data_IF_786313352697
#
_entry.id   IF_786313352697
#
_cell.length_a   1.000
_cell.length_b   1.000
_cell.length_c   1.000
_cell.angle_alpha   90.00
_cell.angle_beta   90.00
_cell.angle_gamma   90.00
#
_symmetry.space_group_name_H-M   'P 1'
#
loop_
_entity.id
_entity.type
_entity.pdbx_description
1 polymer ?
#
# COMPACT_ATOMS: atom_id res chain seq x y z
N UNK A 1 -25.73 21.26 57.93
CA UNK A 1 -25.91 20.46 57.21
C UNK A 1 -25.69 21.51 55.68
N UNK A 2 -25.84 22.67 55.80
CA UNK A 2 -25.41 23.22 54.38
C UNK A 2 -23.25 23.00 53.85
N UNK A 3 -22.73 23.32 54.89
CA UNK A 3 -20.89 22.84 54.69
C UNK A 3 -20.78 21.67 54.05
N UNK A 4 -21.73 20.65 54.41
CA UNK A 4 -21.62 19.34 53.84
C UNK A 4 -22.23 18.93 52.64
N UNK A 5 -22.98 19.71 52.13
CA UNK A 5 -23.55 20.33 50.84
C UNK A 5 -22.55 20.43 49.68
N UNK A 6 -21.86 21.87 50.11
CA UNK A 6 -20.95 22.28 49.29
C UNK A 6 -19.85 21.59 49.00
N UNK A 7 -18.92 20.60 49.81
CA UNK A 7 -17.87 19.94 49.87
C UNK A 7 -18.40 19.00 48.61
N UNK A 8 -19.62 18.43 48.94
CA UNK A 8 -19.72 17.27 47.41
C UNK A 8 -19.57 18.44 46.13
N UNK A 9 -20.44 19.12 46.31
CA UNK A 9 -20.42 20.16 44.58
C UNK A 9 -19.02 20.16 44.05
N UNK A 10 -18.02 20.62 45.46
CA UNK A 10 -16.48 20.97 44.59
C UNK A 10 -16.16 19.80 44.25
N UNK A 11 -16.20 18.27 45.02
CA UNK A 11 -15.87 17.05 44.78
C UNK A 11 -16.49 16.18 43.34
N UNK A 12 -17.39 16.53 43.23
CA UNK A 12 -18.15 16.87 41.70
C UNK A 12 -17.46 16.88 40.55
N UNK A 13 -17.50 18.43 40.72
CA UNK A 13 -16.94 19.02 39.63
C UNK A 13 -15.29 19.17 39.45
N UNK A 14 -14.51 18.72 40.15
CA UNK A 14 -12.75 17.93 40.38
C UNK A 14 -12.78 16.72 39.61
N UNK A 15 -14.16 16.05 39.34
CA UNK A 15 -13.80 14.31 39.39
C UNK A 15 -14.65 14.65 37.67
N UNK A 16 -15.34 15.48 36.88
CA UNK A 16 -15.99 15.63 35.80
C UNK A 16 -14.53 16.37 35.18
N UNK A 17 -13.50 17.45 35.36
CA UNK A 17 -12.35 17.91 34.80
C UNK A 17 -11.97 16.62 34.66
N UNK A 18 -11.22 16.40 35.86
CA UNK A 18 -10.71 15.36 35.50
C UNK A 18 -10.36 13.82 33.98
N UNK A 19 -12.24 13.92 34.65
CA UNK A 19 -12.45 12.67 33.17
C UNK A 19 -13.14 13.33 31.94
N UNK A 20 -13.01 15.01 32.05
CA UNK A 20 -13.17 15.28 30.60
C UNK A 20 -11.44 15.64 29.78
N UNK A 21 -10.21 15.47 30.55
CA UNK A 21 -8.98 15.78 30.64
C UNK A 21 -8.86 14.79 29.79
N UNK A 22 -9.03 13.39 30.60
CA UNK A 22 -8.80 11.90 30.34
C UNK A 22 -9.42 11.23 29.21
N UNK A 23 -10.46 11.90 28.71
CA UNK A 23 -11.38 12.18 27.52
C UNK A 23 -10.82 12.69 26.44
N UNK A 24 -10.30 13.49 26.43
CA UNK A 24 -9.74 14.48 25.23
C UNK A 24 -8.64 14.27 25.25
N UNK A 25 -7.53 13.36 26.14
CA UNK A 25 -5.79 13.13 25.80
C UNK A 25 -5.72 11.91 25.01
N UNK A 26 -7.18 10.69 25.36
CA UNK A 26 -7.66 9.72 24.09
C UNK A 26 -7.74 10.22 23.02
N UNK A 27 -8.60 10.28 22.81
CA UNK A 27 -9.27 10.87 21.78
C UNK A 27 -8.04 11.66 20.58
N UNK A 28 -7.53 12.50 21.24
CA UNK A 28 -5.88 12.97 20.62
C UNK A 28 -4.89 12.56 20.30
N UNK A 29 -4.48 11.20 21.19
CA UNK A 29 -3.52 10.31 20.64
C UNK A 29 -4.22 9.42 19.79
N UNK A 30 -5.61 8.85 20.14
CA UNK A 30 -5.89 8.14 19.07
C UNK A 30 -6.00 8.54 17.33
N UNK A 31 -6.73 9.94 17.37
CA UNK A 31 -6.83 11.02 16.22
C UNK A 31 -4.98 11.03 15.27
N UNK A 32 -4.47 11.44 16.49
CA UNK A 32 -3.11 11.39 15.93
C UNK A 32 -2.46 10.23 15.61
N UNK A 33 -2.31 9.29 16.57
CA UNK A 33 -1.96 7.88 15.78
C UNK A 33 -2.67 7.13 14.49
N UNK A 34 -3.65 7.22 14.45
CA UNK A 34 -4.23 6.81 13.02
C UNK A 34 -3.81 8.06 12.24
N UNK A 35 -3.26 9.70 12.30
CA UNK A 35 -2.97 10.05 11.21
C UNK A 35 -1.78 9.85 10.63
N UNK A 36 -0.30 9.33 12.27
CA UNK A 36 0.91 8.92 11.81
C UNK A 36 0.80 7.47 11.45
N UNK A 37 0.22 7.09 11.34
CA UNK A 37 -0.19 5.43 10.93
C UNK A 37 -0.93 5.41 9.15
N UNK A 38 -1.95 6.25 8.72
CA UNK A 38 -2.43 6.44 8.06
C UNK A 38 -1.57 7.18 6.93
N UNK A 39 -0.57 7.92 7.10
CA UNK A 39 0.39 8.32 6.62
C UNK A 39 0.99 7.26 6.20
N UNK A 40 0.49 6.68 5.10
CA UNK A 40 1.37 5.66 3.98
C UNK A 40 3.22 6.07 3.92
N UNK A 41 3.30 7.53 3.90
CA UNK A 41 4.41 7.69 3.93
C UNK A 41 5.48 7.64 5.40
N UNK A 42 4.77 7.62 6.57
CA UNK A 42 5.59 7.19 7.45
C UNK A 42 6.11 5.91 7.67
N UNK A 43 4.87 4.75 7.29
CA UNK A 43 5.27 3.37 6.98
C UNK A 43 6.24 3.17 6.08
N UNK A 44 6.07 3.73 4.75
CA UNK A 44 7.23 3.64 3.67
C UNK A 44 8.90 4.02 4.53
N UNK A 45 8.93 5.06 5.29
CA UNK A 45 10.04 5.56 5.69
C UNK A 45 10.77 4.70 6.83
N UNK A 46 9.88 4.13 7.32
CA UNK A 46 10.40 3.36 8.67
C UNK A 46 10.52 2.08 7.96
N UNK A 47 9.98 1.50 7.51
CA UNK A 47 10.16 0.15 6.29
C UNK A 47 11.27 0.45 5.89
N UNK A 48 11.64 1.45 5.13
CA UNK A 48 12.83 2.06 4.23
C UNK A 48 14.35 1.41 4.97
N UNK A 49 14.20 2.77 6.49
CA UNK A 49 15.31 2.75 7.41
C UNK A 49 15.26 1.39 8.44
N UNK A 50 14.11 0.37 8.48
CA UNK A 50 14.45 -0.91 8.95
C UNK A 50 15.27 -1.82 8.02
N UNK A 51 14.64 -1.93 6.70
CA UNK A 51 15.74 -2.65 5.47
C UNK A 51 16.88 -1.79 5.46
N UNK A 52 17.44 -1.20 5.89
CA UNK A 52 19.19 -0.35 5.78
C UNK A 52 19.37 -0.84 6.59
N UNK A 53 19.03 -1.07 7.93
CA UNK A 53 19.25 -1.27 9.44
C UNK A 53 19.86 -2.97 9.09
N UNK A 54 18.74 -3.42 8.98
CA UNK A 54 19.23 -5.06 8.14
C UNK A 54 20.26 -5.54 7.47
N UNK A 55 20.14 -4.52 6.06
CA UNK A 55 21.80 -4.67 5.22
C UNK A 55 22.93 -4.49 6.14
N UNK A 56 23.16 -3.36 7.18
CA UNK A 56 23.81 -3.19 7.63
C UNK A 56 24.01 -4.60 8.85
N UNK A 57 23.29 -4.90 9.46
CA UNK A 57 23.12 -6.07 10.02
C UNK A 57 23.93 -7.27 9.36
N UNK A 58 23.10 -8.02 8.28
CA UNK A 58 23.24 -8.89 7.83
C UNK A 58 24.90 -8.43 7.08
N UNK A 59 25.41 -7.48 6.50
CA UNK A 59 26.72 -7.31 6.00
C UNK A 59 27.36 -7.33 7.14
N UNK A 60 27.36 -6.83 8.31
CA UNK A 60 28.15 -7.02 9.81
C UNK A 60 28.43 -8.15 9.97
N UNK A 61 27.48 -9.10 9.58
CA UNK A 61 27.62 -10.80 10.53
C UNK A 61 28.00 -11.49 9.46
N UNK A 62 29.05 -10.96 8.47
CA UNK A 62 29.56 -11.92 7.31
C UNK A 62 28.63 -13.06 6.59
N UNK A 63 27.41 -12.72 5.92
CA UNK A 63 26.32 -13.29 6.02
C UNK A 63 27.02 -13.59 4.61
N UNK A 64 26.67 -14.55 4.06
CA UNK A 64 27.05 -14.78 2.02
C UNK A 64 26.68 -13.71 1.29
N UNK A 65 27.59 -14.06 -0.20
CA UNK A 65 27.58 -12.76 -0.61
C UNK A 65 25.94 -12.13 -1.62
N UNK A 66 25.76 -13.95 -1.61
CA UNK A 66 24.27 -13.83 -2.49
C UNK A 66 23.05 -12.89 -1.65
N UNK A 67 23.11 -13.49 -0.05
CA UNK A 67 22.03 -12.79 0.84
C UNK A 67 22.45 -11.52 0.83
N UNK A 68 23.03 -11.21 1.28
CA UNK A 68 23.72 -9.37 1.23
C UNK A 68 23.36 -9.25 0.00
N UNK A 69 23.75 -9.21 -1.43
CA UNK A 69 23.36 -8.74 -2.81
C UNK A 69 21.57 -8.86 -2.69
N UNK A 70 20.50 -9.89 -2.57
CA UNK A 70 19.61 -9.79 -2.35
C UNK A 70 18.68 -8.98 -1.45
N UNK A 71 19.48 -8.98 -0.30
CA UNK A 71 19.09 -7.29 0.77
C UNK A 71 19.17 -6.44 0.29
N UNK A 72 20.11 -6.13 -0.38
CA UNK A 72 20.76 -4.90 -1.19
C UNK A 72 19.58 -4.17 -2.31
N UNK A 73 19.29 -5.30 -3.00
CA UNK A 73 18.77 -5.10 -4.26
C UNK A 73 16.93 -4.71 -3.41
N UNK A 74 16.53 -5.23 -2.49
CA UNK A 74 15.45 -4.52 -2.25
C UNK A 74 15.31 -3.39 -1.53
N UNK A 75 16.69 -3.59 -0.96
CA UNK A 75 16.48 -2.09 -0.12
C UNK A 75 16.47 -0.77 -1.17
N UNK A 76 17.79 -1.09 -2.19
CA UNK A 76 16.92 -0.22 -3.24
C UNK A 76 15.95 0.35 -4.30
N UNK A 77 15.11 -0.87 -3.64
CA UNK A 77 13.64 -0.71 -4.43
C UNK A 77 12.62 0.26 -3.60
N UNK A 78 12.98 -0.15 -1.81
CA UNK A 78 12.51 0.74 -0.98
C UNK A 78 12.84 2.18 -0.89
N UNK A 79 14.27 2.37 -1.65
CA UNK A 79 14.92 3.75 -1.41
C UNK A 79 14.28 4.19 -2.34
N UNK A 80 13.80 3.81 -3.96
CA UNK A 80 13.27 4.35 -4.56
C UNK A 80 11.85 5.21 -4.20
N UNK A 81 10.99 4.36 -3.80
CA UNK A 81 9.66 4.28 -2.96
C UNK A 81 9.84 5.91 -2.37
N UNK A 82 11.22 5.99 -1.71
CA UNK A 82 11.09 7.06 -0.66
C UNK A 82 11.13 8.10 -1.20
N UNK A 83 12.44 7.98 -2.37
CA UNK A 83 12.88 8.87 -3.77
C UNK A 83 11.55 9.71 -4.45
N UNK A 84 10.64 9.06 -3.87
CA UNK A 84 8.62 9.74 -4.56
C UNK A 84 8.66 10.46 -3.48
N UNK A 85 8.51 10.43 -2.49
CA UNK A 85 8.60 11.37 -1.32
C UNK A 85 9.17 12.58 -1.11
N UNK A 86 10.47 12.63 -1.79
CA UNK A 86 11.35 13.89 -1.49
C UNK A 86 10.90 14.76 -3.25
N UNK A 87 10.15 13.99 -4.28
CA UNK A 87 9.46 14.85 -5.16
C UNK A 87 8.57 15.71 -4.71
N UNK A 88 7.64 16.10 -3.58
CA UNK A 88 6.57 16.66 -3.17
C UNK A 88 7.45 17.65 -2.92
N UNK A 89 8.76 18.11 -2.85
CA UNK A 89 9.57 19.33 -1.98
C UNK A 89 8.99 20.15 -3.76
N UNK A 90 8.88 19.76 -5.07
CA UNK A 90 9.07 20.16 -5.94
C UNK A 90 7.78 20.45 -6.51
N UNK A 91 7.54 21.77 -6.57
CA UNK A 91 5.79 22.30 -6.76
C UNK A 91 5.34 21.78 -8.49
N UNK A 92 5.79 21.25 -9.14
CA UNK A 92 5.38 20.92 -10.41
C UNK A 92 5.44 19.07 -10.14
N UNK A 93 6.08 18.37 -9.55
CA UNK A 93 5.90 17.13 -9.14
C UNK A 93 5.02 16.50 -8.05
N UNK A 94 5.17 17.36 -6.80
CA UNK A 94 3.83 17.03 -5.94
C UNK A 94 2.72 16.35 -6.16
N UNK A 95 2.01 17.40 -6.92
CA UNK A 95 0.86 17.40 -7.28
C UNK A 95 0.47 15.48 -8.35
N UNK A 96 1.82 15.52 -9.05
CA UNK A 96 1.59 14.09 -9.39
C UNK A 96 1.62 12.65 -8.79
N UNK A 97 2.53 12.88 -7.48
CA UNK A 97 2.56 12.05 -6.95
C UNK A 97 1.38 11.92 -5.89
N UNK A 98 0.98 12.63 -5.68
CA UNK A 98 -0.46 12.91 -4.74
C UNK A 98 -1.69 12.11 -5.41
N UNK A 99 -1.59 12.26 -6.97
CA UNK A 99 -2.37 11.70 -8.10
C UNK A 99 -2.09 10.30 -8.14
N UNK A 100 -0.76 9.71 -8.57
CA UNK A 100 -0.45 8.15 -8.07
C UNK A 100 -0.82 7.43 -6.94
N UNK A 101 -0.53 8.36 -6.10
CA UNK A 101 -1.03 7.87 -4.25
C UNK A 101 -2.45 7.12 -3.99
N UNK A 102 -3.16 8.47 -5.24
CA UNK A 102 -4.50 8.56 -4.66
C UNK A 102 -5.48 7.34 -5.28
N UNK A 103 -4.69 6.92 -6.79
CA UNK A 103 -5.02 6.11 -8.13
C UNK A 103 -4.71 4.74 -7.62
N UNK A 104 -3.84 4.68 -6.60
CA UNK A 104 -3.21 3.37 -6.36
C UNK A 104 -4.64 2.48 -5.10
N UNK A 105 -4.60 4.00 -4.02
CA UNK A 105 -5.90 3.88 -3.39
C UNK A 105 -7.05 3.33 -3.75
N UNK A 106 -7.79 3.85 -4.99
CA UNK A 106 -8.86 3.45 -5.54
C UNK A 106 -8.64 2.40 -6.13
N UNK A 107 -7.56 1.93 -6.34
CA UNK A 107 -7.53 0.68 -7.51
C UNK A 107 -7.55 -0.83 -6.44
N UNK A 108 -7.27 -0.05 -5.24
CA UNK A 108 -6.71 -1.77 -4.00
C UNK A 108 -8.06 -2.31 -4.28
N UNK A 109 -8.94 -1.93 -4.01
CA UNK A 109 -10.45 -2.81 -4.25
C UNK A 109 -10.53 -3.97 -4.96
N UNK A 110 -10.46 -3.13 -6.37
CA UNK A 110 -10.37 -3.93 -7.39
C UNK A 110 -8.86 -4.85 -7.45
N UNK A 111 -7.65 -4.55 -7.38
CA UNK A 111 -6.60 -5.43 -6.91
C UNK A 111 -6.96 -7.00 -6.09
N UNK A 112 -7.90 -6.62 -5.03
CA UNK A 112 -8.25 -7.82 -4.17
C UNK A 112 -9.28 -8.92 -5.36
N UNK A 113 -10.26 -8.30 -5.91
CA UNK A 113 -10.43 -9.31 -7.19
C UNK A 113 -9.81 -9.68 -7.92
N UNK A 114 -8.87 -9.06 -8.43
CA UNK A 114 -7.55 -9.65 -9.37
C UNK A 114 -7.07 -10.54 -8.97
N UNK A 115 -6.45 -10.43 -7.85
CA UNK A 115 -5.93 -11.48 -6.97
C UNK A 115 -6.51 -13.04 -6.59
N UNK A 116 -7.95 -12.37 -6.45
CA UNK A 116 -8.98 -13.87 -6.34
C UNK A 116 -8.93 -14.51 -7.76
N UNK A 117 -9.16 -13.65 -8.67
CA UNK A 117 -8.88 -14.55 -10.19
C UNK A 117 -7.73 -15.26 -9.85
N UNK A 118 -6.65 -14.39 -10.43
CA UNK A 118 -5.31 -15.40 -9.94
C UNK A 118 -5.19 -16.84 -9.30
N UNK A 119 -5.42 -16.84 -8.01
CA UNK A 119 -5.64 -17.44 -7.13
C UNK A 119 -5.96 -19.30 -8.02
N UNK A 120 -7.55 -18.52 -8.02
CA UNK A 120 -8.76 -19.84 -8.41
C UNK A 120 -8.26 -20.14 -9.83
N UNK A 121 -7.73 -19.29 -11.15
CA UNK A 121 -7.10 -19.79 -12.27
C UNK A 121 -5.67 -20.91 -11.92
N UNK A 122 -5.00 -20.33 -10.99
CA UNK A 122 -3.69 -21.24 -10.52
C UNK A 122 -4.31 -22.05 -10.36
N UNK A 123 -4.71 -22.38 -9.25
CA UNK A 123 -5.36 -23.99 -8.53
C UNK A 123 -5.97 -25.15 -9.96
N UNK A 124 -6.90 -24.00 -10.42
CA UNK A 124 -6.97 -24.67 -11.93
C UNK A 124 -6.05 -25.17 -12.85
N UNK A 125 -5.17 -24.44 -13.41
CA UNK A 125 -4.19 -24.52 -14.15
C UNK A 125 -3.11 -25.89 -13.47
N UNK A 126 -2.82 -25.85 -12.30
CA UNK A 126 -2.52 -26.82 -11.53
C UNK A 126 -3.19 -28.27 -11.67
N UNK A 127 -4.64 -27.95 -11.20
CA UNK A 127 -4.73 -29.26 -11.50
C UNK A 127 -5.11 -29.98 -13.49
N UNK A 128 -5.30 -29.12 -13.93
CA UNK A 128 -5.07 -29.92 -15.35
C UNK A 128 -3.91 -30.00 -15.65
N UNK A 129 -2.60 -29.52 -15.23
CA UNK A 129 -1.51 -29.68 -15.54
C UNK A 129 -1.32 -31.32 -14.77
N UNK A 130 -1.52 -32.05 -13.66
CA UNK A 130 -1.23 -32.49 -12.73
C UNK A 130 -1.12 -33.99 -13.35
N UNK A 131 -1.94 -34.40 -14.84
CA UNK A 131 -1.98 -35.64 -15.11
C UNK A 131 -0.15 -35.67 -16.28
N UNK A 132 0.07 -34.53 -16.50
CA UNK A 132 1.63 -34.27 -17.39
C UNK A 132 2.78 -34.66 -16.66
N UNK A 133 2.57 -34.53 -15.77
CA UNK A 133 3.72 -35.30 -14.30
C UNK A 133 3.77 -36.60 -14.01
N UNK A 134 2.95 -37.22 -14.46
CA UNK A 134 2.65 -38.56 -13.84
C UNK A 134 3.74 -39.25 -15.33
N UNK A 135 3.38 -38.54 -16.60
CA UNK A 135 3.98 -38.91 -18.12
C UNK A 135 5.61 -38.82 -18.05
N UNK A 136 6.59 -38.88 -17.39
CA UNK A 136 7.78 -38.65 -16.88
C UNK A 136 8.23 -37.50 -18.09
N UNK A 137 7.56 -36.98 -18.52
CA UNK A 137 8.02 -35.41 -19.06
C UNK A 137 8.88 -34.30 -18.11
N UNK A 138 9.64 -33.90 -18.57
CA UNK A 138 10.90 -33.15 -17.35
C UNK A 138 10.16 -32.87 -16.17
N UNK A 139 10.20 -32.79 -14.85
CA UNK A 139 9.33 -32.30 -13.60
C UNK A 139 10.06 -31.26 -13.43
N UNK A 140 9.01 -30.20 -13.94
CA UNK A 140 8.75 -29.45 -13.29
C UNK A 140 8.50 -29.16 -11.96
N UNK A 141 9.20 -28.86 -10.72
CA UNK A 141 8.77 -29.01 -9.75
C UNK A 141 7.39 -27.82 -9.44
N UNK A 142 6.30 -27.79 -10.11
CA UNK A 142 5.32 -27.00 -9.93
C UNK A 142 5.31 -27.00 -8.69
N UNK A 143 5.45 -25.73 -7.84
CA UNK A 143 5.39 -25.16 -6.49
C UNK A 143 3.62 -24.33 -6.93
N UNK A 144 2.97 -24.12 -6.01
CA UNK A 144 1.59 -23.29 -6.14
C UNK A 144 2.26 -21.91 -6.85
N UNK A 145 3.73 -21.46 -6.08
CA UNK A 145 4.41 -20.45 -6.44
C UNK A 145 4.21 -19.74 -8.08
N UNK A 146 5.21 -21.14 -8.37
CA UNK A 146 5.57 -21.42 -9.58
C UNK A 146 4.62 -20.76 -10.67
N UNK A 147 3.37 -21.82 -10.83
CA UNK A 147 1.89 -21.54 -11.10
C UNK A 147 1.27 -20.34 -11.19
N UNK A 148 1.05 -19.79 -9.48
CA UNK A 148 0.51 -18.26 -9.43
C UNK A 148 1.54 -17.32 -10.95
N UNK A 149 2.79 -17.25 -10.36
CA UNK A 149 3.50 -16.55 -10.93
C UNK A 149 3.54 -16.74 -12.59
N UNK A 150 3.31 -17.74 -12.97
CA UNK A 150 3.11 -18.06 -14.84
C UNK A 150 1.78 -17.38 -15.26
N UNK A 151 0.44 -17.34 -14.15
CA UNK A 151 -0.64 -17.15 -14.65
C UNK A 151 -0.64 -15.63 -14.40
N UNK A 152 0.44 -15.42 -13.24
CA UNK A 152 0.07 -13.14 -13.59
C UNK A 152 0.91 -12.82 -14.43
N UNK A 153 2.13 -13.60 -14.84
CA UNK A 153 2.65 -12.92 -16.44
C UNK A 153 2.30 -12.72 -16.92
N UNK A 154 1.39 -14.04 -17.65
CA UNK A 154 0.28 -14.62 -18.65
C UNK A 154 -1.10 -13.37 -18.85
N UNK A 155 -1.50 -13.28 -17.67
CA UNK A 155 -2.54 -12.00 -17.16
C UNK A 155 -2.54 -10.57 -17.53
N UNK A 156 -1.04 -10.39 -16.56
CA UNK A 156 -0.57 -8.97 -16.62
C UNK A 156 0.33 -8.43 -17.97
N UNK A 157 0.95 -9.66 -18.62
CA UNK A 157 1.85 -8.91 -19.79
C UNK A 157 1.55 -9.91 -21.23
N UNK A 158 0.59 -10.99 -20.59
CA UNK A 158 0.08 -11.72 -21.87
C UNK A 158 1.40 -12.22 -22.80
N UNK A 159 2.21 -12.76 -21.67
CA UNK A 159 3.27 -13.53 -22.63
C UNK A 159 2.42 -15.11 -22.38
N UNK A 160 2.81 -15.59 -23.30
CA UNK A 160 2.20 -17.13 -23.33
C UNK A 160 2.93 -18.18 -23.77
N UNK A 161 3.36 -18.87 -23.05
CA UNK A 161 4.13 -20.15 -23.70
C UNK A 161 3.47 -21.31 -23.83
N UNK A 162 3.09 -21.37 -25.08
CA UNK A 162 2.28 -22.62 -26.15
C UNK A 162 2.76 -24.01 -25.63
N UNK A 163 3.42 -24.41 -24.56
CA UNK A 163 3.66 -25.66 -24.77
C UNK A 163 2.20 -26.40 -23.75
N UNK A 164 1.48 -27.06 -24.56
CA UNK A 164 0.42 -27.95 -24.21
C UNK A 164 0.81 -29.57 -24.33
N UNK A 165 2.17 -29.47 -24.74
CA UNK A 165 2.43 -31.25 -24.46
C UNK A 165 2.49 -31.71 -22.94
N UNK A 166 1.44 -32.58 -23.12
CA UNK A 166 1.26 -33.39 -21.92
C UNK A 166 0.11 -33.23 -21.01
N UNK A 167 -0.98 -32.22 -21.68
CA UNK A 167 -2.07 -31.75 -20.71
C UNK A 167 -3.39 -33.13 -20.63
N UNK A 168 -3.66 -33.27 -19.65
CA UNK A 168 -4.96 -34.01 -19.56
C UNK A 168 -6.23 -34.07 -20.92
N UNK A 169 -6.53 -32.87 -20.68
CA UNK A 169 -7.37 -32.48 -21.61
C UNK A 169 -7.16 -31.39 -22.59
N UNK A 170 -6.39 -31.48 -24.00
CA UNK A 170 -6.31 -30.12 -24.64
C UNK A 170 -7.07 -29.36 -24.67
N UNK A 171 -8.74 -29.65 -25.29
CA UNK A 171 -9.44 -28.87 -25.50
C UNK A 171 -9.98 -28.21 -24.31
N UNK A 172 -10.18 -28.69 -22.47
CA UNK A 172 -10.25 -27.96 -21.63
C UNK A 172 -9.81 -26.79 -21.10
N UNK A 173 -8.27 -27.13 -21.32
CA UNK A 173 -7.11 -26.17 -21.17
C UNK A 173 -6.84 -25.28 -22.17
N UNK A 174 -7.35 -25.42 -23.35
CA UNK A 174 -7.70 -23.93 -24.38
C UNK A 174 -9.09 -23.59 -23.59
N UNK A 175 -10.22 -24.20 -23.55
CA UNK A 175 -11.99 -23.52 -22.95
C UNK A 175 -10.55 -22.82 -21.79
N UNK A 176 -10.19 -22.92 -20.70
CA UNK A 176 -9.91 -22.17 -19.74
C UNK A 176 -9.21 -20.97 -20.23
N UNK A 177 -7.53 -21.03 -20.77
CA UNK A 177 -6.92 -20.17 -21.19
C UNK A 177 -7.41 -18.98 -21.63
N UNK A 178 -8.60 -19.33 -22.88
CA UNK A 178 -9.51 -18.41 -23.81
C UNK A 178 -10.28 -17.77 -22.58
N UNK A 179 -11.09 -18.12 -21.59
CA UNK A 179 -11.93 -17.61 -20.26
C UNK A 179 -10.70 -16.86 -19.71
N UNK A 180 -9.72 -17.28 -19.11
CA UNK A 180 -8.60 -16.59 -18.40
C UNK A 180 -8.42 -15.07 -19.01
N UNK A 181 -7.69 -15.07 -20.98
CA UNK A 181 -7.74 -14.32 -21.53
C UNK A 181 -9.04 -12.90 -21.50
N UNK A 182 -10.33 -13.35 -21.82
CA UNK A 182 -11.39 -12.79 -21.73
C UNK A 182 -11.61 -12.30 -19.73
N UNK A 183 -11.39 -12.68 -19.49
CA UNK A 183 -12.20 -12.77 -18.11
C UNK A 183 -10.88 -11.38 -17.79
N UNK A 184 -9.22 -11.75 -17.52
CA UNK A 184 -8.40 -10.74 -16.92
C UNK A 184 -7.91 -9.97 -17.81
N UNK A 185 -7.69 -10.44 -19.28
CA UNK A 185 -6.65 -9.14 -19.90
C UNK A 185 -8.25 -8.55 -20.23
N UNK A 186 -8.97 -8.70 -21.39
CA UNK A 186 -10.17 -7.83 -21.69
C UNK A 186 -11.23 -7.22 -20.55
N UNK A 187 -11.74 -8.28 -19.88
CA UNK A 187 -12.50 -7.43 -19.23
C UNK A 187 -12.10 -6.41 -17.63
N UNK A 188 -11.45 -7.51 -17.17
CA UNK A 188 -10.35 -6.69 -15.58
C UNK A 188 -9.63 -5.76 -16.04
N UNK A 189 -8.56 -5.72 -17.42
CA UNK A 189 -7.78 -4.54 -17.59
C UNK A 189 -8.30 -3.46 -18.15
N UNK A 190 -9.91 -3.31 -19.06
CA UNK A 190 -10.57 -2.23 -19.64
C UNK A 190 -11.42 -2.01 -17.80
N UNK A 191 -11.50 -2.31 -17.11
CA UNK A 191 -12.49 -1.65 -16.12
C UNK A 191 -11.41 -1.48 -15.10
N UNK A 192 -10.01 -1.73 -15.12
CA UNK A 192 -9.21 -1.06 -14.20
C UNK A 192 -8.57 0.57 -14.92
N UNK A 193 -8.74 0.67 -16.52
CA UNK A 193 -8.50 1.58 -16.98
C UNK A 193 -9.54 2.61 -17.22
N UNK A 194 -10.78 2.07 -16.61
CA UNK A 194 -11.81 3.31 -16.67
C UNK A 194 -11.92 3.50 -14.87
N UNK A 195 -11.62 2.78 -14.00
CA UNK A 195 -11.39 3.33 -12.89
C UNK A 195 -10.05 4.67 -12.48
N UNK A 196 -9.51 4.02 -13.19
CA UNK A 196 -8.07 4.73 -13.20
C UNK A 196 -8.15 6.27 -13.91
N UNK A 197 -8.83 6.20 -15.20
CA UNK A 197 -9.17 7.55 -15.80
C UNK A 197 -10.21 8.45 -14.95
N UNK A 198 -11.14 7.56 -13.76
CA UNK A 198 -12.56 8.42 -13.30
C UNK A 198 -11.59 9.43 -11.91
N UNK A 199 -10.23 8.12 -11.56
CA UNK A 199 -9.90 8.40 -10.53
C UNK A 199 -8.93 9.47 -10.94
N UNK A 200 -8.80 9.57 -11.95
CA UNK A 200 -7.64 10.92 -12.28
C UNK A 200 -8.21 12.32 -12.58
N UNK A 201 -9.44 11.83 -13.07
CA UNK A 201 -10.29 13.25 -13.47
C UNK A 201 -10.97 13.81 -12.29
N UNK A 202 -11.42 12.83 -11.28
CA UNK A 202 -11.59 13.17 -9.61
C UNK A 202 -10.35 14.63 -9.13
N UNK A 203 -9.18 13.35 -8.99
CA UNK A 203 -7.45 13.89 -8.65
C UNK A 203 -7.51 15.17 -9.13
N UNK A 204 -7.71 15.67 -10.21
CA UNK A 204 -7.91 16.96 -11.20
C UNK A 204 -8.14 17.59 -10.93
N UNK A 205 -9.18 17.77 -10.84
CA UNK A 205 -10.83 18.17 -10.27
C UNK A 205 -10.53 19.36 -8.70
N UNK A 206 -9.70 18.10 -7.99
CA UNK A 206 -9.61 18.70 -6.55
C UNK A 206 -8.19 19.34 -6.45
N UNK A 207 -7.23 19.59 -7.48
CA UNK A 207 -5.96 19.91 -7.35
C UNK A 207 -5.86 21.33 -6.73
N UNK A 208 -6.44 22.06 -7.20
CA UNK A 208 -6.77 24.07 -7.03
C UNK A 208 -7.08 23.64 -5.20
N UNK A 209 -8.11 23.09 -5.03
CA UNK A 209 -8.08 23.14 -3.78
C UNK A 209 -7.37 22.73 -2.95
N UNK A 210 -6.81 21.44 -3.21
CA UNK A 210 -5.75 20.75 -2.54
C UNK A 210 -4.37 21.49 -2.30
N UNK A 211 -4.15 22.03 -3.29
CA UNK A 211 -3.10 23.11 -3.31
C UNK A 211 -2.85 23.87 -2.09
N UNK A 212 -4.21 24.97 -2.53
CA UNK A 212 -4.39 26.13 -1.24
C UNK A 212 -4.70 25.29 -0.17
N UNK A 213 -5.17 24.58 -0.11
CA UNK A 213 -5.25 23.42 1.42
C UNK A 213 -3.75 23.27 1.98
N UNK A 214 -2.67 22.46 1.26
CA UNK A 214 -1.85 22.38 1.40
C UNK A 214 -0.60 23.52 1.96
N UNK A 215 -0.58 24.74 0.90
CA UNK A 215 -0.60 25.52 1.27
C UNK A 215 -0.83 26.66 2.78
N UNK A 216 -2.34 26.58 3.24
CA UNK A 216 -2.63 27.19 4.09
C UNK A 216 -1.98 26.37 5.64
N UNK A 217 -2.28 25.11 5.27
CA UNK A 217 -1.55 24.36 6.38
C UNK A 217 -0.10 24.49 6.37
N UNK A 218 0.89 24.80 5.57
CA UNK A 218 2.34 24.84 5.78
C UNK A 218 2.38 26.31 6.39
N UNK A 219 1.53 27.45 6.07
CA UNK A 219 2.03 28.52 6.52
C UNK A 219 1.61 28.59 7.75
N UNK A 220 0.17 28.01 8.58
CA UNK A 220 0.18 27.63 9.54
C UNK A 220 1.06 26.82 10.62
N UNK A 221 1.47 25.90 10.05
CA UNK A 221 2.88 25.09 10.40
C UNK A 221 3.73 25.85 10.99
N UNK A 222 4.06 26.92 9.86
CA UNK A 222 5.52 27.75 9.83
C UNK A 222 5.23 28.58 10.42
N UNK A 223 4.17 29.39 10.99
CA UNK A 223 3.75 30.33 12.05
C UNK A 223 3.76 29.83 13.81
N UNK A 224 3.38 28.07 13.91
CA UNK A 224 3.18 28.17 14.79
C UNK A 224 4.83 27.81 15.36
N UNK A 225 5.66 27.12 14.74
CA UNK A 225 7.68 26.80 14.73
C UNK A 225 7.79 28.31 14.96
N UNK A 226 7.68 29.23 14.49
CA UNK A 226 8.61 30.18 14.55
C UNK A 226 8.20 31.22 15.78
N UNK A 227 7.01 30.68 16.65
CA UNK A 227 6.83 30.93 18.18
C UNK A 227 6.36 32.24 18.11
N UNK A 228 5.34 32.58 18.89
CA UNK A 228 4.93 33.86 19.88
C UNK A 228 6.18 34.71 20.01
N UNK A 229 6.88 35.63 19.56
CA UNK A 229 8.34 36.29 19.84
C UNK A 229 7.63 37.29 21.06
N UNK A 230 7.12 36.82 22.03
CA UNK A 230 6.71 37.65 22.97
C UNK A 230 6.66 39.46 22.74
N UNK A 231 5.20 39.75 22.09
CA UNK A 231 5.49 41.73 22.06
C UNK A 231 5.29 41.69 23.77
N UNK A 232 5.75 41.42 24.54
CA UNK A 232 5.74 41.51 26.34
C UNK A 232 7.16 42.83 26.76
N UNK A 233 6.88 43.48 25.60
CA UNK A 233 7.65 44.52 25.72
C UNK A 233 7.25 45.80 24.89
N UNK A 234 5.79 46.02 25.52
CA UNK A 234 5.62 48.14 25.42
C UNK A 234 4.53 47.60 26.69
#
# INVERSE_FOLDING_TARGET
DVASHISDEKHVHRAIEKNVHKLRTNDIFSLIYRHLISDLRNVCDWGCQLCVIICLVIYFAEASEDTVVQCFAVTVVGLLFKTFGYYRGIQRVDWLVNVLAQMIMDTYGFMILMMTLFVFFAVAFRLLRYDAIQGGGSRGNLNFRDSLFSIIMMGLFGEHEHDFAGTAHEGLVCGFIIAFIVSVTIISLNALIAILGDSFVHAQQEKTANINKNRAYLIVEYYNMIGEKKSADI
#
